data_IF_292191450712
#
_entry.id   IF_292191450712
#
_cell.length_a   1.000
_cell.length_b   1.000
_cell.length_c   1.000
_cell.angle_alpha   90.00
_cell.angle_beta   90.00
_cell.angle_gamma   90.00
#
_symmetry.space_group_name_H-M   'P 1'
#
loop_
_entity.id
_entity.type
_entity.pdbx_description
1 polymer ?
#
# COMPACT_ATOMS: atom_id res chain seq x y z
N UNK A 1 -9.86 3.93 -0.66
CA UNK A 1 -10.18 3.89 -2.01
C UNK A 1 -9.82 5.53 -2.75
N UNK A 2 -10.34 6.74 -2.23
CA UNK A 2 -10.11 7.87 -2.79
C UNK A 2 -8.69 8.18 -2.61
N UNK A 3 -7.92 8.34 -1.45
CA UNK A 3 -6.64 8.81 -1.21
C UNK A 3 -5.49 7.92 -2.21
N UNK A 4 -5.92 6.77 -2.03
CA UNK A 4 -4.64 5.70 -3.28
C UNK A 4 -4.30 6.21 -4.97
N UNK A 5 -6.01 6.66 -4.96
CA UNK A 5 -6.12 7.21 -6.43
C UNK A 5 -5.72 8.43 -7.00
N UNK A 6 -5.73 9.23 -6.12
CA UNK A 6 -5.52 10.63 -6.33
C UNK A 6 -3.52 10.57 -5.36
N UNK A 7 -3.28 9.47 -4.72
CA UNK A 7 -1.64 9.08 -5.04
C UNK A 7 -1.31 8.40 -6.31
N UNK A 8 -1.97 7.68 -6.93
CA UNK A 8 -1.62 7.27 -8.48
C UNK A 8 -1.32 8.22 -9.10
N UNK A 9 -2.18 9.05 -9.39
CA UNK A 9 -2.62 10.32 -10.29
C UNK A 9 -1.12 11.26 -9.86
N UNK A 10 -0.69 11.39 -8.60
CA UNK A 10 0.36 12.11 -8.26
C UNK A 10 1.50 11.45 -8.96
N UNK A 11 1.30 10.05 -8.87
CA UNK A 11 2.42 9.30 -9.31
C UNK A 11 2.86 9.19 -10.99
N UNK A 12 1.50 9.17 -11.67
CA UNK A 12 1.76 9.11 -13.30
C UNK A 12 2.71 10.84 -13.37
N UNK A 13 1.40 11.52 -12.55
CA UNK A 13 2.02 13.38 -13.06
C UNK A 13 3.52 13.49 -13.17
N UNK A 14 3.99 12.81 -12.22
CA UNK A 14 5.71 12.32 -11.93
C UNK A 14 6.23 11.64 -12.71
N UNK A 15 6.00 10.60 -13.02
CA UNK A 15 6.22 9.62 -13.96
C UNK A 15 6.43 9.90 -15.65
N UNK A 16 5.32 11.07 -16.20
CA UNK A 16 5.25 11.13 -17.48
C UNK A 16 5.87 12.58 -17.31
N UNK A 17 5.93 13.54 -16.24
CA UNK A 17 6.67 14.63 -16.05
C UNK A 17 7.86 14.77 -17.20
N UNK A 18 8.25 16.06 -17.43
CA UNK A 18 9.27 15.89 -18.39
C UNK A 18 10.67 15.93 -17.32
N UNK A 19 11.84 14.93 -18.08
CA UNK A 19 12.83 14.61 -17.21
C UNK A 19 14.14 15.41 -17.82
N UNK A 20 14.46 16.11 -16.99
CA UNK A 20 15.73 16.85 -17.45
C UNK A 20 16.96 16.07 -17.57
N UNK A 21 17.36 16.21 -19.10
CA UNK A 21 18.41 15.11 -19.20
C UNK A 21 19.74 15.91 -18.53
N UNK A 22 20.69 15.09 -17.77
CA UNK A 22 21.81 15.10 -17.45
C UNK A 22 21.41 15.53 -15.83
N UNK A 23 20.32 14.92 -15.33
CA UNK A 23 19.94 15.73 -13.76
C UNK A 23 18.85 14.71 -13.47
N UNK A 24 19.03 13.94 -12.55
CA UNK A 24 17.76 13.13 -11.47
C UNK A 24 16.31 13.76 -11.18
N UNK A 25 16.64 14.61 -11.69
CA UNK A 25 15.16 15.86 -11.32
C UNK A 25 14.21 15.80 -12.84
N UNK A 26 12.93 15.85 -12.43
CA UNK A 26 11.59 15.77 -13.21
C UNK A 26 11.09 16.78 -12.79
N UNK A 27 10.49 17.64 -13.87
CA UNK A 27 10.03 18.93 -14.20
C UNK A 27 8.36 18.55 -14.28
N UNK A 28 7.31 19.47 -13.31
CA UNK A 28 6.47 18.99 -12.78
C UNK A 28 5.81 20.66 -12.50
N UNK A 29 4.34 20.56 -13.03
CA UNK A 29 3.69 21.92 -12.80
C UNK A 29 2.90 21.67 -11.46
N UNK A 30 3.52 22.76 -10.59
CA UNK A 30 3.19 22.94 -9.60
C UNK A 30 1.91 22.72 -9.36
N UNK A 31 1.22 24.01 -9.79
CA UNK A 31 0.07 24.14 -9.32
C UNK A 31 -1.00 22.59 -9.01
N UNK A 32 -0.55 21.57 -10.58
CA UNK A 32 -1.57 20.81 -10.47
C UNK A 32 -1.15 19.57 -9.77
N UNK A 33 0.31 19.81 -9.72
CA UNK A 33 0.76 18.73 -7.83
C UNK A 33 0.50 19.25 -6.56
N UNK A 34 -0.08 20.95 -6.25
CA UNK A 34 -0.44 21.25 -5.14
C UNK A 34 -1.81 21.04 -4.81
N UNK A 35 -2.83 20.87 -5.80
CA UNK A 35 -4.39 20.56 -6.09
C UNK A 35 -4.39 19.15 -5.74
N UNK A 36 -3.28 18.20 -6.10
CA UNK A 36 -3.71 16.81 -5.51
C UNK A 36 -3.09 16.50 -4.36
N UNK A 37 -2.42 16.99 -3.78
CA UNK A 37 -1.70 17.00 -2.17
C UNK A 37 -3.08 17.77 -1.44
N UNK A 38 -3.53 18.57 -1.93
CA UNK A 38 -4.42 19.61 -1.01
C UNK A 38 -5.79 18.46 -1.38
N UNK A 39 -6.22 17.61 -1.85
CA UNK A 39 -7.03 16.94 -2.50
C UNK A 39 -6.87 15.76 -1.04
N UNK A 40 -5.41 15.39 -1.09
CA UNK A 40 -5.21 13.82 -0.78
C UNK A 40 -5.15 14.78 0.92
N UNK A 41 -4.52 16.07 1.28
CA UNK A 41 -4.85 16.00 2.62
C UNK A 41 -6.03 16.26 3.07
N UNK A 42 -7.45 16.53 2.11
CA UNK A 42 -8.78 16.63 2.80
C UNK A 42 -9.38 15.55 3.07
N UNK A 43 -9.16 14.53 1.76
CA UNK A 43 -8.84 13.46 2.42
C UNK A 43 -8.82 12.29 3.69
N UNK A 44 -7.81 13.00 3.94
CA UNK A 44 -6.68 12.48 4.87
C UNK A 44 -7.30 12.62 5.92
N UNK A 45 -8.00 14.13 6.08
CA UNK A 45 -8.24 14.64 7.50
C UNK A 45 -9.85 14.42 7.73
N UNK A 46 -10.48 14.30 6.42
CA UNK A 46 -12.39 13.59 6.49
C UNK A 46 -12.04 11.76 7.11
N UNK A 47 -11.06 11.07 6.84
CA UNK A 47 -11.22 10.00 7.15
C UNK A 47 -10.80 10.10 8.83
N UNK A 48 -9.96 11.03 8.91
CA UNK A 48 -9.72 10.76 10.58
C UNK A 48 -10.67 11.54 11.39
N UNK A 49 -11.80 11.95 10.61
CA UNK A 49 -13.28 12.70 11.87
C UNK A 49 -13.47 12.23 12.71
N UNK A 50 -13.41 10.80 12.88
CA UNK A 50 -14.06 10.21 14.11
C UNK A 50 -12.91 10.61 15.16
N UNK A 51 -12.12 11.07 15.20
CA UNK A 51 -11.59 11.51 16.49
C UNK A 51 -11.51 13.48 16.72
N UNK A 52 -12.28 13.65 15.92
CA UNK A 52 -12.37 15.37 15.82
C UNK A 52 -13.91 16.16 16.37
N UNK A 53 -14.64 15.31 16.64
CA UNK A 53 -15.84 15.34 16.95
C UNK A 53 -16.29 15.33 18.51
N UNK A 54 -15.42 14.47 19.28
CA UNK A 54 -15.54 14.53 20.31
C UNK A 54 -15.04 16.00 21.12
N UNK A 55 -14.95 17.24 20.95
CA UNK A 55 -14.52 18.03 21.15
C UNK A 55 -15.65 19.74 20.90
N UNK A 56 -16.26 18.91 19.98
CA UNK A 56 -17.56 20.16 19.24
C UNK A 56 -18.43 19.15 19.97
N UNK A 57 -19.39 20.00 21.02
CA UNK A 57 -20.67 19.38 21.63
C UNK A 57 -21.46 19.05 20.71
N UNK A 58 -22.65 18.02 20.90
CA UNK A 58 -24.00 18.36 20.82
C UNK A 58 -24.01 16.42 20.71
N UNK A 59 -24.56 16.29 21.54
CA UNK A 59 -25.64 15.12 21.79
C UNK A 59 -26.92 15.08 20.49
N UNK A 60 -27.29 13.75 20.16
CA UNK A 60 -28.23 12.97 20.65
C UNK A 60 -28.11 11.76 20.99
N UNK A 61 -28.25 11.18 21.72
CA UNK A 61 -29.85 10.20 21.88
C UNK A 61 -29.68 8.72 20.86
N UNK A 62 -29.46 7.83 21.73
CA UNK A 62 -30.27 6.52 21.64
C UNK A 62 -30.17 5.37 20.78
N UNK A 63 -29.96 4.44 21.56
CA UNK A 63 -30.18 3.11 21.13
C UNK A 63 -29.62 2.19 19.93
N UNK A 64 -29.57 0.94 20.30
CA UNK A 64 -29.15 -0.53 19.88
C UNK A 64 -27.99 -1.12 19.67
N UNK A 65 -27.13 -0.85 20.63
CA UNK A 65 -25.68 -1.94 20.23
C UNK A 65 -25.48 -2.15 22.16
N UNK A 66 -26.57 -2.71 22.68
CA UNK A 66 -27.04 -3.77 24.17
C UNK A 66 -25.91 -4.75 23.12
N UNK A 67 -24.90 -5.18 24.27
CA UNK A 67 -24.43 -6.80 24.45
C UNK A 67 -23.07 -6.83 23.82
N UNK A 68 -22.03 -6.75 24.32
CA UNK A 68 -20.75 -7.12 24.85
C UNK A 68 -20.20 -6.47 25.56
N UNK A 69 -20.65 -6.26 27.22
CA UNK A 69 -19.84 -5.98 27.77
C UNK A 69 -19.58 -7.44 29.12
N UNK A 70 -18.10 -7.47 29.50
CA UNK A 70 -18.18 -8.71 30.06
C UNK A 70 -18.60 -8.93 31.30
N UNK A 71 -19.33 -10.07 32.05
CA UNK A 71 -20.55 -10.25 32.78
C UNK A 71 -20.34 -9.68 34.35
N UNK A 72 -18.87 -9.57 34.64
CA UNK A 72 -17.88 -9.21 35.41
C UNK A 72 -18.36 -7.65 35.65
N UNK A 73 -18.52 -6.72 34.95
CA UNK A 73 -18.96 -5.99 35.33
C UNK A 73 -20.02 -4.97 35.35
N UNK A 74 -20.88 -5.50 34.97
CA UNK A 74 -22.35 -5.53 35.23
C UNK A 74 -22.72 -5.80 36.64
N UNK A 75 -21.86 -7.12 37.06
CA UNK A 75 -22.01 -7.35 38.41
C UNK A 75 -22.03 -6.05 39.38
N UNK A 76 -21.00 -5.38 39.48
CA UNK A 76 -20.38 -4.81 40.19
C UNK A 76 -20.74 -3.15 40.29
N UNK A 77 -21.94 -3.20 39.22
CA UNK A 77 -22.29 -1.69 39.36
C UNK A 77 -24.06 -1.88 39.60
N UNK A 78 -24.55 -2.83 39.61
CA UNK A 78 -25.81 -3.61 40.27
C UNK A 78 -26.21 -3.57 41.88
N UNK A 79 -24.44 -4.01 42.62
CA UNK A 79 -24.52 -3.87 43.93
C UNK A 79 -24.28 -3.05 44.90
N UNK A 80 -23.65 -1.90 44.46
CA UNK A 80 -22.96 -0.43 44.73
C UNK A 80 -24.83 0.77 44.49
N UNK A 81 -25.46 0.16 46.17
CA UNK A 81 -26.50 1.77 46.50
C UNK A 81 -25.81 3.14 46.46
N UNK A 82 -25.82 3.86 45.56
CA UNK A 82 -26.15 5.35 45.60
C UNK A 82 -24.37 6.48 45.05
N UNK A 83 -24.41 6.85 44.35
CA UNK A 83 -24.79 8.19 44.09
C UNK A 83 -24.27 8.67 42.74
N UNK A 84 -24.82 9.96 42.74
CA UNK A 84 -24.39 10.32 40.99
C UNK A 84 -22.87 10.22 40.37
N UNK A 85 -22.17 10.08 41.64
CA UNK A 85 -20.76 9.89 41.05
C UNK A 85 -20.11 8.73 40.70
N UNK A 86 -21.38 7.80 41.08
CA UNK A 86 -20.71 6.18 40.35
C UNK A 86 -21.46 5.88 38.88
N UNK A 87 -22.55 6.91 38.66
CA UNK A 87 -23.08 6.50 37.13
C UNK A 87 -21.97 7.50 36.33
N UNK A 88 -21.64 8.60 36.69
CA UNK A 88 -20.42 9.31 35.58
C UNK A 88 -19.29 8.66 35.27
N UNK A 89 -18.76 7.42 36.75
CA UNK A 89 -17.88 6.69 36.52
C UNK A 89 -18.03 6.07 35.58
N UNK A 90 -19.23 5.20 35.61
CA UNK A 90 -19.80 4.12 34.48
C UNK A 90 -19.35 4.73 32.89
N UNK A 91 -20.30 5.84 33.01
CA UNK A 91 -20.13 6.47 31.52
C UNK A 91 -18.86 6.73 31.04
N UNK A 92 -17.82 7.18 31.88
CA UNK A 92 -16.29 7.13 31.62
C UNK A 92 -15.55 6.29 31.05
N UNK A 93 -15.90 4.85 31.84
CA UNK A 93 -15.29 3.52 31.12
C UNK A 93 -16.03 3.53 30.05
N UNK A 94 -17.38 3.35 30.17
CA UNK A 94 -17.90 3.05 29.03
C UNK A 94 -17.45 3.69 27.38
N UNK A 95 -16.98 5.08 27.74
CA UNK A 95 -16.51 5.96 26.67
C UNK A 95 -15.19 5.89 26.27
N UNK A 96 -14.26 5.31 27.25
CA UNK A 96 -13.36 5.08 27.34
C UNK A 96 -12.99 3.24 26.25
N UNK A 97 -13.99 2.73 26.50
CA UNK A 97 -13.68 0.99 26.00
C UNK A 97 -13.96 1.24 24.21
N UNK A 98 -15.41 2.35 23.91
CA UNK A 98 -15.97 2.51 22.93
C UNK A 98 -14.22 3.23 21.67
N UNK A 99 -14.03 4.09 22.34
CA UNK A 99 -12.97 4.73 22.04
C UNK A 99 -11.44 3.75 21.51
N UNK A 100 -11.59 2.79 22.93
CA UNK A 100 -10.03 1.53 22.73
C UNK A 100 -10.56 0.97 21.30
N UNK A 101 -11.77 0.40 21.31
CA UNK A 101 -12.19 0.10 20.29
C UNK A 101 -12.28 0.56 18.96
N UNK A 102 -12.33 1.70 18.77
CA UNK A 102 -12.41 2.16 17.79
C UNK A 102 -10.72 2.52 17.03
N UNK A 103 -10.09 2.72 17.86
CA UNK A 103 -8.63 2.75 18.16
C UNK A 103 -8.12 1.69 17.85
N UNK A 104 -8.74 0.62 18.17
CA UNK A 104 -7.66 -0.63 17.61
C UNK A 104 -8.20 -1.26 16.32
N UNK A 105 -9.66 -0.99 16.19
CA UNK A 105 -10.32 -1.35 14.77
C UNK A 105 -9.35 -0.33 13.28
N UNK A 106 -9.09 0.56 13.63
CA UNK A 106 -8.26 2.07 13.29
C UNK A 106 -6.92 1.67 12.74
N UNK A 107 -6.48 0.83 13.84
CA UNK A 107 -5.23 0.39 13.48
C UNK A 107 -4.75 -0.64 13.07
N UNK A 108 -6.20 -1.96 13.08
CA UNK A 108 -6.39 -3.43 12.13
C UNK A 108 -6.29 -2.63 10.73
N UNK A 109 -7.05 -1.81 10.67
CA UNK A 109 -7.32 -1.45 9.01
C UNK A 109 -6.28 -0.76 7.96
N UNK A 110 -5.05 0.20 8.93
CA UNK A 110 -4.13 0.62 8.74
C UNK A 110 -2.91 -0.07 8.74
N UNK A 111 -2.66 -1.61 9.60
CA UNK A 111 -1.68 -2.72 9.07
C UNK A 111 -2.14 -2.97 8.07
N UNK A 112 -3.73 -3.21 7.67
CA UNK A 112 -4.03 -4.25 6.44
C UNK A 112 -3.51 -3.26 5.22
N UNK A 113 -4.08 -2.09 5.34
CA UNK A 113 -3.50 -1.25 4.34
C UNK A 113 -1.86 -1.54 3.85
N UNK A 114 -0.92 -1.09 4.89
CA UNK A 114 0.32 -1.21 4.57
C UNK A 114 0.79 -2.57 4.56
N UNK A 115 0.41 -3.71 4.86
CA UNK A 115 0.85 -4.53 4.34
C UNK A 115 0.32 -5.02 2.63
N UNK A 116 -0.60 -4.84 2.80
CA UNK A 116 -1.11 -5.20 1.02
C UNK A 116 -0.29 -4.29 0.16
N UNK A 117 0.35 -3.23 0.73
CA UNK A 117 1.53 -2.45 -0.26
C UNK A 117 2.64 -3.24 0.02
N UNK A 118 3.07 -3.35 0.30
CA UNK A 118 4.45 -4.21 0.91
C UNK A 118 4.01 -5.10 0.13
N UNK A 119 3.34 -5.88 0.18
CA UNK A 119 2.84 -7.29 -0.66
C UNK A 119 3.04 -7.09 -2.20
N UNK A 120 2.07 -5.61 -2.44
CA UNK A 120 2.09 -5.39 -4.05
C UNK A 120 3.61 -5.16 -4.43
N UNK A 121 4.81 -3.93 -3.93
CA UNK A 121 6.07 -3.59 -4.27
C UNK A 121 6.81 -5.05 -4.33
N UNK A 122 6.40 -5.92 -3.63
CA UNK A 122 7.27 -7.25 -2.88
C UNK A 122 7.41 -8.10 -4.46
N UNK A 123 6.03 -8.37 -4.54
CA UNK A 123 5.61 -8.48 -5.81
C UNK A 123 6.36 -8.44 -6.62
N UNK A 124 6.47 -6.99 -7.50
CA UNK A 124 6.98 -6.36 -8.57
C UNK A 124 8.29 -6.35 -9.01
N UNK A 125 9.02 -6.30 -7.41
CA UNK A 125 10.42 -6.62 -7.52
C UNK A 125 10.49 -8.23 -7.40
N UNK A 126 9.58 -8.85 -7.24
CA UNK A 126 10.31 -10.49 -7.41
C UNK A 126 10.04 -10.49 -9.04
N UNK A 127 8.90 -9.89 -9.43
CA UNK A 127 8.87 -10.06 -11.13
C UNK A 127 10.00 -9.39 -11.74
N UNK A 128 10.58 -8.62 -11.65
CA UNK A 128 11.84 -7.83 -11.95
C UNK A 128 12.85 -8.92 -11.80
N UNK A 129 13.17 -9.55 -10.52
CA UNK A 129 14.78 -9.95 -10.42
C UNK A 129 14.42 -11.40 -11.32
N UNK A 130 13.33 -12.18 -11.79
CA UNK A 130 13.40 -13.24 -12.03
C UNK A 130 13.12 -13.42 -13.38
N UNK A 131 12.75 -12.19 -14.15
CA UNK A 131 13.06 -11.19 -15.53
C UNK A 131 14.24 -10.74 -15.99
N UNK A 132 15.46 -10.77 -14.81
CA UNK A 132 16.43 -10.45 -14.86
C UNK A 132 17.46 -11.39 -15.16
N UNK A 133 16.78 -12.90 -13.85
CA UNK A 133 17.50 -14.25 -13.78
C UNK A 133 17.49 -14.88 -15.22
N UNK A 134 16.34 -14.37 -16.05
CA UNK A 134 16.03 -15.24 -17.21
C UNK A 134 16.83 -14.83 -18.38
N UNK A 135 16.98 -13.40 -18.51
CA UNK A 135 17.61 -13.09 -19.36
C UNK A 135 19.10 -13.28 -19.09
N UNK A 136 19.62 -13.11 -17.98
CA UNK A 136 21.46 -13.96 -17.48
C UNK A 136 21.25 -15.28 -17.94
N UNK A 137 20.29 -16.31 -17.87
CA UNK A 137 20.57 -17.76 -18.34
C UNK A 137 19.81 -17.73 -19.70
N UNK A 138 19.37 -16.62 -20.58
CA UNK A 138 19.49 -16.57 -21.92
C UNK A 138 20.72 -16.47 -22.89
N UNK A 139 21.18 -15.57 -21.98
CA UNK A 139 22.82 -14.78 -22.26
C UNK A 139 23.70 -16.27 -22.38
N UNK A 140 23.92 -17.02 -20.99
CA UNK A 140 25.09 -17.48 -21.02
C UNK A 140 24.33 -19.09 -22.12
N UNK A 141 23.39 -19.34 -22.19
CA UNK A 141 23.41 -20.55 -23.36
C UNK A 141 23.57 -20.45 -24.65
N UNK A 142 23.67 -18.69 -24.96
CA UNK A 142 24.21 -18.32 -26.79
C UNK A 142 25.15 -18.39 -26.84
N UNK A 143 26.57 -18.26 -25.55
CA UNK A 143 27.99 -17.90 -26.31
C UNK A 143 28.36 -19.83 -26.65
N UNK A 144 28.20 -20.87 -26.19
CA UNK A 144 28.34 -22.20 -26.34
C UNK A 144 27.65 -22.67 -28.01
N UNK A 145 27.23 -21.99 -28.57
CA UNK A 145 27.65 -22.20 -30.31
C UNK A 145 27.62 -21.97 -31.41
N UNK A 146 28.16 -20.88 -30.90
CA UNK A 146 28.37 -20.00 -32.33
C UNK A 146 30.11 -20.16 -33.05
N UNK A 147 30.36 -21.42 -32.04
CA UNK A 147 31.76 -21.72 -32.83
C UNK A 147 32.27 -23.31 -33.02
N UNK A 148 31.69 -23.57 -34.75
CA UNK A 148 32.64 -24.62 -35.53
C UNK A 148 32.11 -24.00 -37.01
N UNK A 149 32.33 -23.66 -37.85
CA UNK A 149 32.41 -23.77 -38.85
C UNK A 149 33.30 -25.60 -39.28
N UNK A 150 32.21 -26.74 -39.82
CA UNK A 150 33.47 -28.07 -40.45
C UNK A 150 34.15 -27.37 -41.54
N UNK A 151 35.19 -28.02 -41.47
CA UNK A 151 35.61 -27.97 -43.12
C UNK A 151 35.67 -28.83 -43.86
N UNK A 152 35.04 -28.11 -45.03
CA UNK A 152 34.75 -28.87 -46.12
C UNK A 152 35.83 -30.37 -46.75
N UNK A 153 36.17 -31.38 -46.40
CA UNK A 153 36.80 -32.38 -46.61
C UNK A 153 36.07 -32.70 -48.45
N UNK A 154 37.09 -32.43 -48.87
CA UNK A 154 36.83 -33.29 -50.55
C UNK A 154 36.00 -33.40 -51.64
N UNK A 155 36.77 -32.62 -52.55
CA UNK A 155 37.32 -33.17 -54.37
C UNK A 155 38.10 -33.06 -54.62
N UNK A 156 39.76 -33.72 -54.34
CA UNK A 156 40.52 -33.70 -55.66
C UNK A 156 39.95 -35.03 -56.01
N UNK A 157 40.23 -35.11 -57.26
CA UNK A 157 40.44 -36.14 -58.06
C UNK A 157 39.92 -35.15 -59.56
N UNK A 158 40.76 -34.72 -60.56
CA UNK A 158 41.53 -35.32 -61.71
C UNK A 158 40.79 -35.55 -63.04
N UNK A 159 41.66 -34.62 -64.03
CA UNK A 159 41.68 -35.36 -65.53
C UNK A 159 42.19 -33.92 -65.36
N UNK A 160 43.43 -33.24 -66.16
CA UNK A 160 44.06 -33.84 -67.60
C UNK A 160 42.55 -33.75 -68.41
N UNK A 161 43.06 -33.24 -69.34
CA UNK A 161 43.19 -33.24 -71.15
C UNK A 161 42.66 -31.59 -71.79
N UNK A 162 43.95 -31.01 -72.57
CA UNK A 162 43.38 -30.04 -73.80
C UNK A 162 42.65 -28.94 -73.65
N UNK A 163 43.44 -27.43 -73.81
CA UNK A 163 44.50 -27.63 -75.13
C UNK A 163 45.02 -26.43 -74.91
#
# INVERSE_FOLDING_TARGET
MEILGLLDALESLVLDGFKIPLSRKTMVNEEKVLAIIDKIRLVAQSGGGIAKKAVSGEAPRSSAAARELPPELSARISSSGGTASEGKAVEVIQQAYQIAKEVRLGADRYADEVLTNLEATSSRVLRAVRAGREKLQKSIGVDEIESIPLPSKGNARKEEASV
#
